data_IF_168253399249
#
_entry.id   IF_168253399249
#
_cell.length_a   1.000
_cell.length_b   1.000
_cell.length_c   1.000
_cell.angle_alpha   90.00
_cell.angle_beta   90.00
_cell.angle_gamma   90.00
#
_symmetry.space_group_name_H-M   'P 1'
#
loop_
_entity.id
_entity.type
_entity.pdbx_description
1 polymer ?
#
# COMPACT_ATOMS: atom_id res chain seq x y z
N UNK A 1 -0.83 9.59 -30.95
CA UNK A 1 -1.44 8.54 -30.78
C UNK A 1 -2.93 8.67 -30.33
N UNK A 2 -4.01 8.30 -31.46
CA UNK A 2 -5.05 8.63 -30.28
C UNK A 2 -5.51 6.67 -30.27
N UNK A 3 -6.34 6.39 -29.34
CA UNK A 3 -6.80 5.52 -28.57
C UNK A 3 -8.66 5.33 -28.93
N UNK A 4 -8.71 4.29 -28.97
CA UNK A 4 -10.40 3.71 -28.91
C UNK A 4 -11.04 4.53 -28.13
N UNK A 5 -12.47 4.68 -27.61
CA UNK A 5 -13.17 4.30 -26.73
C UNK A 5 -13.16 2.94 -26.22
N UNK A 6 -13.44 2.04 -26.94
CA UNK A 6 -12.85 0.50 -26.62
C UNK A 6 -11.70 0.40 -25.74
N UNK A 7 -10.84 0.58 -26.36
CA UNK A 7 -9.33 0.37 -25.60
C UNK A 7 -9.36 1.97 -24.89
N UNK A 8 -9.67 2.59 -24.36
CA UNK A 8 -9.55 3.21 -23.22
C UNK A 8 -10.99 2.64 -22.26
N UNK A 9 -11.44 1.84 -21.95
CA UNK A 9 -12.55 0.61 -21.48
C UNK A 9 -12.08 0.03 -21.15
N UNK A 10 -10.98 -1.05 -22.31
CA UNK A 10 -10.60 -1.93 -21.71
C UNK A 10 -9.19 -1.41 -21.02
N UNK A 11 -8.45 -0.22 -21.09
CA UNK A 11 -7.88 0.26 -19.73
C UNK A 11 -8.24 0.10 -18.43
N UNK A 12 -9.82 0.96 -18.47
CA UNK A 12 -10.66 0.93 -17.04
C UNK A 12 -10.52 -0.34 -16.42
N UNK A 13 -11.21 -1.36 -17.13
CA UNK A 13 -11.60 -2.36 -16.94
C UNK A 13 -10.60 -3.38 -16.15
N UNK A 14 -9.30 -3.32 -16.64
CA UNK A 14 -7.96 -4.25 -16.22
C UNK A 14 -7.17 -3.42 -14.58
N UNK A 15 -7.61 -2.21 -14.99
CA UNK A 15 -7.34 -1.26 -13.69
C UNK A 15 -8.09 -1.52 -12.67
N UNK A 16 -9.47 -1.54 -12.80
CA UNK A 16 -10.49 -2.09 -11.68
C UNK A 16 -10.09 -3.66 -10.61
N UNK A 17 -10.12 -4.28 -12.31
CA UNK A 17 -9.49 -5.79 -11.72
C UNK A 17 -8.35 -5.65 -10.93
N UNK A 18 -7.33 -5.42 -11.20
CA UNK A 18 -5.99 -4.75 -10.38
C UNK A 18 -5.85 -4.39 -9.18
N UNK A 19 -6.96 -3.32 -9.18
CA UNK A 19 -7.00 -2.44 -7.48
C UNK A 19 -8.04 -3.12 -6.87
N UNK A 20 -8.96 -3.49 -7.29
CA UNK A 20 -9.98 -4.23 -6.54
C UNK A 20 -10.39 -5.33 -6.54
N UNK A 21 -10.15 -6.29 -7.50
CA UNK A 21 -10.59 -7.79 -7.95
C UNK A 21 -11.42 -7.92 -8.62
N UNK A 22 -12.48 -6.54 -8.93
CA UNK A 22 -13.55 -6.65 -9.66
C UNK A 22 -13.82 -7.44 -10.79
N UNK A 23 -13.24 -8.54 -11.41
CA UNK A 23 -13.89 -9.60 -11.78
C UNK A 23 -14.61 -9.22 -13.51
N UNK A 24 -14.02 -8.03 -13.98
CA UNK A 24 -15.09 -7.37 -15.00
C UNK A 24 -14.12 -8.30 -16.23
N UNK A 25 -15.04 -8.35 -17.09
CA UNK A 25 -14.46 -8.86 -18.34
C UNK A 25 -13.56 -7.72 -19.17
N UNK A 26 -12.72 -7.83 -19.57
CA UNK A 26 -11.89 -6.94 -20.55
C UNK A 26 -12.21 -6.68 -21.86
N UNK A 27 -13.58 -6.50 -22.29
CA UNK A 27 -14.37 -6.19 -23.44
C UNK A 27 -14.33 -4.88 -24.29
N UNK A 28 -14.06 -3.89 -23.46
CA UNK A 28 -14.44 -2.54 -23.83
C UNK A 28 -15.94 -2.37 -24.16
N UNK A 29 -16.93 -2.69 -22.94
CA UNK A 29 -17.50 -2.55 -22.65
C UNK A 29 -18.27 -1.85 -21.71
N UNK A 30 -19.31 -1.34 -21.74
CA UNK A 30 -19.59 -0.23 -20.94
C UNK A 30 -21.08 -1.05 -19.94
N UNK A 31 -20.81 -2.14 -19.43
CA UNK A 31 -22.14 -2.71 -18.32
C UNK A 31 -22.20 -2.20 -17.35
N UNK A 32 -23.56 -2.21 -16.73
CA UNK A 32 -23.73 -1.85 -15.61
C UNK A 32 -22.76 -2.19 -14.18
N UNK A 33 -22.31 -3.79 -14.48
CA UNK A 33 -21.20 -3.93 -13.20
C UNK A 33 -20.02 -2.79 -13.61
N UNK A 34 -19.90 -2.79 -14.73
CA UNK A 34 -18.51 -1.61 -14.83
C UNK A 34 -19.16 -0.52 -14.42
N UNK A 35 -20.08 0.43 -14.37
CA UNK A 35 -20.66 1.70 -13.92
C UNK A 35 -20.43 1.46 -12.55
N UNK A 36 -20.94 0.11 -11.99
CA UNK A 36 -20.73 0.33 -10.91
C UNK A 36 -19.90 -0.07 -9.76
N UNK A 37 -18.44 -0.87 -10.21
CA UNK A 37 -17.17 -0.86 -10.04
C UNK A 37 -16.53 0.87 -10.76
N UNK A 38 -17.18 1.55 -11.00
CA UNK A 38 -16.43 3.16 -11.35
C UNK A 38 -16.77 3.75 -9.97
N UNK A 39 -17.65 3.54 -9.74
CA UNK A 39 -18.35 4.06 -8.86
C UNK A 39 -17.42 3.81 -7.46
N UNK A 40 -17.52 2.47 -6.83
CA UNK A 40 -16.71 2.11 -6.32
C UNK A 40 -15.60 2.69 -6.13
N UNK A 41 -15.04 2.97 -7.41
CA UNK A 41 -13.34 3.57 -7.23
C UNK A 41 -13.39 5.34 -6.83
N UNK A 42 -14.47 5.68 -7.85
CA UNK A 42 -14.87 6.81 -7.35
C UNK A 42 -14.89 7.02 -6.00
N UNK A 43 -16.08 6.29 -5.13
CA UNK A 43 -16.04 6.38 -3.88
C UNK A 43 -14.68 6.48 -3.17
N UNK A 44 -13.98 5.50 -3.42
CA UNK A 44 -12.93 5.04 -2.39
C UNK A 44 -11.57 5.78 -2.80
N UNK A 45 -11.68 7.11 -4.06
CA UNK A 45 -10.81 7.78 -4.09
C UNK A 45 -11.11 9.55 -3.93
N UNK A 46 -12.78 9.67 -2.97
CA UNK A 46 -13.30 10.72 -2.85
C UNK A 46 -13.28 11.15 -3.82
N UNK A 47 -14.09 10.92 -4.92
CA UNK A 47 -14.24 11.73 -6.26
C UNK A 47 -15.64 11.55 -6.31
N UNK A 48 -16.18 12.22 -7.00
CA UNK A 48 -18.05 12.41 -7.41
C UNK A 48 -18.33 10.77 -7.89
N UNK A 49 -19.34 10.29 -7.34
CA UNK A 49 -20.26 8.73 -7.67
C UNK A 49 -20.91 9.20 -9.15
N UNK A 50 -20.28 9.49 -9.88
CA UNK A 50 -20.88 9.99 -10.97
C UNK A 50 -21.18 8.50 -11.80
N UNK A 51 -20.25 7.49 -11.98
CA UNK A 51 -20.13 6.50 -12.76
C UNK A 51 -19.45 6.34 -14.21
N UNK A 52 -18.69 7.58 -14.27
CA UNK A 52 -18.19 7.93 -15.31
C UNK A 52 -16.76 8.50 -15.25
N UNK A 53 -15.95 8.04 -16.06
CA UNK A 53 -14.86 8.08 -16.07
C UNK A 53 -14.12 9.85 -16.18
N UNK A 54 -14.09 10.35 -15.21
CA UNK A 54 -13.48 11.74 -16.48
C UNK A 54 -12.14 11.95 -15.82
N UNK A 55 -11.95 13.06 -16.58
CA UNK A 55 -10.45 13.50 -16.31
C UNK A 55 -9.97 13.48 -15.12
N UNK A 56 -10.47 13.83 -13.81
CA UNK A 56 -9.77 13.78 -12.74
C UNK A 56 -9.65 12.57 -12.24
N UNK A 57 -10.41 11.47 -12.52
CA UNK A 57 -10.93 9.96 -11.82
C UNK A 57 -10.20 9.17 -12.93
N UNK A 58 -9.52 9.46 -14.20
CA UNK A 58 -8.59 8.65 -14.90
C UNK A 58 -7.28 9.52 -14.18
N UNK A 59 -6.63 10.94 -13.96
CA UNK A 59 -5.48 10.67 -12.98
C UNK A 59 -5.04 10.15 -12.05
N UNK A 60 -6.56 10.15 -11.00
CA UNK A 60 -6.27 9.08 -9.81
C UNK A 60 -5.97 7.51 -10.38
N UNK A 61 -6.62 7.01 -11.05
CA UNK A 61 -6.78 5.65 -11.70
C UNK A 61 -5.17 5.28 -12.51
N UNK A 62 -4.52 6.33 -13.14
CA UNK A 62 -3.02 6.15 -13.66
C UNK A 62 -2.19 6.11 -12.12
N UNK A 63 -2.47 6.51 -11.20
CA UNK A 63 -1.53 6.92 -9.97
C UNK A 63 -1.65 5.42 -8.82
N UNK A 64 -3.02 5.27 -9.17
CA UNK A 64 -3.15 3.78 -8.37
C UNK A 64 -2.78 2.51 -8.83
N UNK A 65 -2.87 2.72 -10.11
CA UNK A 65 -2.17 1.68 -11.01
C UNK A 65 -0.92 1.55 -10.46
N UNK A 66 0.06 2.39 -10.88
CA UNK A 66 1.21 2.52 -10.53
C UNK A 66 1.86 2.54 -8.94
N UNK A 67 0.99 2.05 -8.29
CA UNK A 67 1.37 1.48 -6.65
C UNK A 67 0.70 -0.26 -6.75
N UNK A 68 0.20 -0.80 -7.50
CA UNK A 68 0.33 -2.06 -7.84
C UNK A 68 1.06 -2.61 -8.05
N UNK A 69 1.77 -3.63 -7.15
CA UNK A 69 3.34 -3.97 -7.81
C UNK A 69 3.37 -4.91 -8.85
N UNK A 70 2.39 -5.86 -9.06
CA UNK A 70 2.13 -6.35 -10.19
C UNK A 70 2.27 -5.43 -11.51
N UNK A 71 1.33 -4.38 -11.78
CA UNK A 71 1.77 -3.82 -12.77
C UNK A 71 3.04 -2.94 -12.74
N UNK A 72 3.22 -2.43 -11.66
CA UNK A 72 4.97 -2.16 -11.54
C UNK A 72 5.65 -2.84 -12.60
N UNK A 73 5.95 -3.85 -11.83
CA UNK A 73 6.75 -5.36 -12.69
C UNK A 73 6.56 -5.45 -14.14
N UNK A 74 5.19 -5.54 -14.75
CA UNK A 74 4.80 -5.69 -15.88
C UNK A 74 5.74 -4.37 -16.66
N UNK A 75 5.59 -2.96 -16.13
CA UNK A 75 5.86 -2.00 -16.74
C UNK A 75 7.35 -1.93 -17.08
N UNK A 76 8.09 -2.57 -15.77
CA UNK A 76 9.67 -2.72 -16.04
C UNK A 76 10.04 -4.03 -16.82
N UNK A 77 9.31 -4.85 -16.81
CA UNK A 77 9.30 -5.51 -17.82
C UNK A 77 9.11 -5.37 -19.44
N UNK A 78 7.98 -4.69 -19.37
CA UNK A 78 7.74 -3.80 -21.05
C UNK A 78 8.91 -3.47 -21.59
N UNK A 79 8.79 -2.87 -20.58
CA UNK A 79 10.21 -1.35 -20.69
C UNK A 79 11.49 -1.88 -21.61
N UNK A 80 12.14 -3.17 -20.98
CA UNK A 80 13.20 -4.12 -20.57
C UNK A 80 12.73 -5.00 -22.40
N UNK A 81 11.69 -5.40 -22.40
CA UNK A 81 11.57 -5.94 -23.51
C UNK A 81 11.96 -5.31 -24.99
N UNK A 82 11.64 -4.19 -25.00
CA UNK A 82 11.49 -2.75 -25.90
C UNK A 82 12.99 -2.33 -25.59
N UNK A 83 14.07 -2.82 -24.88
CA UNK A 83 15.14 -2.37 -24.58
C UNK A 83 15.16 -0.76 -24.40
N UNK A 84 14.33 -0.07 -23.98
CA UNK A 84 13.73 0.98 -23.21
C UNK A 84 14.71 1.16 -22.27
N UNK A 85 15.53 0.03 -21.48
CA UNK A 85 16.11 0.33 -19.93
C UNK A 85 16.46 -0.94 -19.65
N UNK A 86 18.01 -0.76 -18.95
CA UNK A 86 17.98 -2.23 -18.08
C UNK A 86 17.21 -1.86 -16.43
N UNK A 87 16.48 -2.47 -16.61
CA UNK A 87 15.13 -2.44 -15.26
C UNK A 87 15.69 -3.42 -14.09
N UNK A 88 15.31 -3.62 -12.71
CA UNK A 88 15.01 -4.94 -12.16
C UNK A 88 13.44 -4.73 -12.16
N UNK A 89 12.75 -5.72 -12.18
CA UNK A 89 11.30 -5.58 -12.04
C UNK A 89 11.03 -6.37 -10.54
N UNK A 90 11.32 -4.66 -9.40
CA UNK A 90 11.06 -5.22 -8.46
C UNK A 90 9.90 -4.23 -7.69
N UNK A 91 8.91 -3.75 -8.49
CA UNK A 91 7.69 -3.50 -8.24
C UNK A 91 7.89 -1.84 -8.08
N UNK A 92 8.84 -0.97 -7.78
CA UNK A 92 8.90 0.13 -7.56
C UNK A 92 9.13 1.66 -9.10
N UNK A 93 8.16 2.41 -8.84
CA UNK A 93 8.42 3.39 -9.86
C UNK A 93 9.76 4.37 -9.27
N UNK A 94 11.06 3.74 -8.97
CA UNK A 94 12.37 4.90 -8.49
C UNK A 94 12.27 5.51 -10.22
N UNK A 95 13.29 6.44 -10.09
CA UNK A 95 13.95 7.47 -10.69
C UNK A 95 14.20 6.96 -12.08
N UNK A 96 15.26 5.98 -12.62
CA UNK A 96 15.34 4.72 -13.64
C UNK A 96 14.29 3.87 -14.34
N UNK A 97 13.07 3.66 -13.42
CA UNK A 97 11.60 3.87 -13.80
C UNK A 97 11.03 5.01 -14.83
N UNK A 98 11.00 5.81 -13.96
CA UNK A 98 10.13 6.98 -14.63
C UNK A 98 11.19 7.67 -15.71
N UNK A 99 12.20 7.74 -16.12
CA UNK A 99 13.31 7.97 -16.85
C UNK A 99 12.90 7.01 -18.59
N UNK A 100 12.92 5.63 -17.80
CA UNK A 100 12.54 5.19 -19.05
C UNK A 100 11.37 5.23 -19.85
N UNK A 101 10.29 5.31 -18.50
CA UNK A 101 9.29 5.23 -19.50
C UNK A 101 8.76 6.81 -20.40
N UNK A 102 9.63 7.91 -19.80
CA UNK A 102 9.82 9.12 -20.60
C UNK A 102 10.53 8.64 -22.41
N UNK A 103 11.61 8.14 -21.69
CA UNK A 103 12.16 7.79 -23.00
C UNK A 103 11.15 6.72 -23.77
N UNK A 104 10.61 5.69 -23.50
CA UNK A 104 9.57 5.18 -24.15
C UNK A 104 8.51 6.20 -24.86
N UNK A 105 8.18 6.64 -23.95
CA UNK A 105 7.00 7.67 -24.45
C UNK A 105 7.42 8.77 -25.68
N UNK A 106 8.43 9.53 -25.44
CA UNK A 106 9.21 10.05 -25.99
C UNK A 106 9.16 9.02 -28.25
N UNK A 107 9.87 8.07 -27.77
CA UNK A 107 10.09 7.30 -28.63
C UNK A 107 8.76 7.27 -29.51
N UNK A 108 7.90 6.80 -28.95
CA UNK A 108 6.45 6.44 -29.37
C UNK A 108 5.42 8.09 -30.04
N UNK A 109 5.92 8.99 -29.84
CA UNK A 109 5.51 10.13 -30.16
C UNK A 109 4.04 10.24 -29.19
N UNK A 110 4.15 10.03 -27.72
CA UNK A 110 3.30 10.15 -26.66
C UNK A 110 3.92 11.59 -25.72
N UNK A 111 3.18 11.48 -25.21
CA UNK A 111 3.69 13.17 -23.88
C UNK A 111 4.73 12.02 -22.96
N UNK A 112 6.13 13.18 -22.68
CA UNK A 112 6.90 11.91 -21.80
C UNK A 112 6.56 12.85 -20.37
N UNK A 113 5.06 12.34 -19.99
CA UNK A 113 5.32 13.01 -18.37
C UNK A 113 5.46 11.94 -17.54
N UNK A 114 6.20 10.66 -17.72
CA UNK A 114 6.99 9.63 -16.79
C UNK A 114 5.81 8.86 -16.09
N UNK A 115 4.03 8.97 -16.76
CA UNK A 115 2.96 8.22 -16.56
C UNK A 115 2.71 7.35 -17.28
N UNK A 116 2.57 6.04 -16.74
CA UNK A 116 1.66 4.80 -17.70
C UNK A 116 -0.32 4.93 -17.80
N UNK A 117 -0.57 6.21 -18.72
CA UNK A 117 -2.00 5.94 -18.74
C UNK A 117 -2.06 5.39 -19.69
N UNK A 118 -3.82 5.02 -20.91
CA UNK A 118 -4.14 4.98 -21.39
C UNK A 118 -3.44 4.45 -22.77
N UNK A 119 -2.87 5.47 -23.09
CA UNK A 119 -2.18 5.58 -24.80
C UNK A 119 -0.70 4.62 -24.13
N UNK A 120 -0.32 5.12 -23.31
CA UNK A 120 1.19 4.82 -22.91
C UNK A 120 0.91 2.73 -22.75
N UNK A 121 0.23 2.73 -22.01
CA UNK A 121 -0.18 1.01 -21.51
C UNK A 121 -0.64 0.26 -23.15
N UNK A 122 -1.02 1.09 -23.92
CA UNK A 122 -1.40 0.34 -25.20
C UNK A 122 -0.66 -0.04 -25.97
N UNK A 123 0.26 1.12 -26.22
CA UNK A 123 1.63 1.22 -26.69
C UNK A 123 2.62 0.02 -26.30
N UNK A 124 2.38 -0.14 -24.86
CA UNK A 124 3.28 -0.96 -24.36
C UNK A 124 3.14 -2.26 -24.79
N UNK A 125 1.49 -2.51 -24.75
CA UNK A 125 1.06 -3.72 -25.26
C UNK A 125 1.53 -4.11 -26.58
N UNK A 126 1.39 -3.18 -27.25
CA UNK A 126 1.63 -3.31 -28.62
C UNK A 126 3.24 -3.75 -29.10
N UNK A 127 4.40 -3.49 -27.99
CA UNK A 127 5.16 -3.13 -28.65
C UNK A 127 5.73 -4.59 -28.07
N UNK A 128 5.67 -4.69 -26.81
CA UNK A 128 6.18 -5.09 -25.85
C UNK A 128 5.58 -7.32 -25.94
N UNK A 129 4.15 -7.13 -26.51
CA UNK A 129 3.50 -8.22 -26.93
C UNK A 129 2.92 -9.25 -25.43
N UNK A 130 2.98 -8.13 -24.25
CA UNK A 130 2.73 -8.37 -22.82
C UNK A 130 1.37 -8.38 -22.49
N UNK A 131 0.92 -8.92 -21.97
CA UNK A 131 -0.76 -8.73 -21.12
C UNK A 131 -0.20 -7.96 -19.75
N UNK A 132 -0.80 -7.32 -19.98
CA UNK A 132 -1.09 -6.12 -18.53
C UNK A 132 -2.00 -7.11 -17.15
N UNK A 133 -1.57 -6.84 -16.07
CA UNK A 133 -2.50 -7.61 -14.73
C UNK A 133 -3.79 -7.08 -15.12
N UNK A 134 -4.26 -8.00 -14.81
CA UNK A 134 -6.21 -7.48 -15.15
C UNK A 134 -7.26 -7.74 -15.99
N UNK A 135 -6.28 -8.40 -16.84
CA UNK A 135 -6.79 -9.54 -18.09
C UNK A 135 -6.70 -10.80 -17.88
N UNK A 136 -7.52 -11.41 -17.75
CA UNK A 136 -7.51 -13.09 -17.38
C UNK A 136 -7.17 -13.31 -18.44
N UNK A 137 -6.02 -15.11 -18.32
CA UNK A 137 -6.12 -15.58 -19.19
C UNK A 137 -7.14 -16.36 -19.38
N UNK A 138 -7.62 -16.58 -20.90
CA UNK A 138 -8.71 -17.65 -21.14
C UNK A 138 -8.22 -19.03 -21.20
N UNK A 139 -8.13 -19.21 -20.09
CA UNK A 139 -7.75 -21.12 -19.44
C UNK A 139 -9.25 -21.09 -19.23
N UNK A 140 -9.41 -22.64 -19.50
CA UNK A 140 -10.62 -23.52 -18.90
C UNK A 140 -10.80 -22.82 -17.53
N UNK A 141 -11.94 -22.38 -16.69
CA UNK A 141 -12.40 -22.07 -16.04
C UNK A 141 -12.55 -23.37 -15.21
N UNK A 142 -11.49 -23.05 -13.98
CA UNK A 142 -12.47 -23.81 -12.73
C UNK A 142 -14.02 -23.76 -12.61
N UNK A 143 -14.45 -24.95 -12.24
CA UNK A 143 -15.92 -24.97 -12.24
C UNK A 143 -16.57 -24.28 -11.48
N UNK A 144 -17.42 -23.72 -11.38
CA UNK A 144 -18.10 -22.30 -10.58
C UNK A 144 -18.38 -22.86 -9.29
N UNK A 145 -17.45 -22.38 -8.42
CA UNK A 145 -17.47 -21.88 -7.14
C UNK A 145 -19.17 -21.78 -6.82
N UNK A 146 -19.62 -23.04 -6.39
CA UNK A 146 -20.73 -22.50 -6.09
C UNK A 146 -20.83 -21.05 -5.09
N UNK A 147 -21.44 -19.91 -5.62
CA UNK A 147 -21.15 -18.45 -4.85
C UNK A 147 -21.04 -19.33 -3.80
N UNK A 148 -19.70 -18.98 -2.66
CA UNK A 148 -19.78 -18.61 -1.96
C UNK A 148 -20.86 -17.25 -1.13
N UNK A 149 -21.74 -17.87 -0.34
CA UNK A 149 -22.53 -16.53 0.19
C UNK A 149 -21.89 -15.72 0.62
N UNK A 150 -22.28 -14.59 0.06
CA UNK A 150 -21.36 -13.09 0.36
C UNK A 150 -21.08 -12.57 1.48
N UNK A 151 -20.23 -13.25 2.29
CA UNK A 151 -20.55 -12.99 3.71
C UNK A 151 -21.77 -11.99 4.17
N UNK A 152 -22.26 -11.98 4.44
CA UNK A 152 -23.41 -11.17 5.22
C UNK A 152 -23.03 -10.06 5.11
N UNK A 153 -23.30 -8.70 4.43
CA UNK A 153 -22.44 -7.52 5.37
C UNK A 153 -23.46 -8.04 6.95
N UNK A 154 -21.81 -7.74 7.38
CA UNK A 154 -22.94 -7.43 9.04
C UNK A 154 -22.95 -6.15 9.27
N UNK A 155 -23.02 -5.07 8.71
CA UNK A 155 -23.88 -3.99 8.60
C UNK A 155 -24.58 -3.74 7.00
N UNK A 156 -26.03 -3.36 7.21
CA UNK A 156 -26.84 -2.82 5.78
C UNK A 156 -26.22 -2.04 5.42
N UNK A 157 -25.19 -1.18 6.08
CA UNK A 157 -24.63 0.07 5.48
C UNK A 157 -23.32 -0.01 4.98
N UNK A 158 -22.92 -1.00 5.16
CA UNK A 158 -21.04 -0.85 4.52
C UNK A 158 -21.06 -1.95 3.64
N UNK A 159 -20.87 -1.64 2.12
CA UNK A 159 -20.66 -2.64 1.28
C UNK A 159 -19.17 -3.57 1.41
N UNK A 160 -18.17 -3.02 2.26
CA UNK A 160 -16.70 -3.57 2.38
C UNK A 160 -16.81 -4.41 3.30
N UNK A 161 -16.12 -6.16 3.00
CA UNK A 161 -15.62 -6.60 4.39
C UNK A 161 -14.26 -5.70 4.61
N UNK A 162 -14.31 -6.43 6.42
CA UNK A 162 -13.54 -5.80 6.89
C UNK A 162 -11.75 -5.69 6.53
N UNK A 163 -11.60 -6.72 5.75
CA UNK A 163 -10.12 -7.37 4.86
C UNK A 163 -10.23 -5.92 3.54
N UNK A 164 -11.47 -5.93 2.84
CA UNK A 164 -11.41 -4.78 2.03
C UNK A 164 -11.02 -3.41 1.91
N UNK A 165 -11.74 -3.27 3.10
CA UNK A 165 -11.80 -1.82 4.03
C UNK A 165 -10.62 -1.72 4.76
N UNK A 166 -9.65 -2.26 5.32
CA UNK A 166 -8.61 -1.98 5.79
C UNK A 166 -7.37 -1.88 4.48
N UNK A 167 -7.37 -2.74 3.94
CA UNK A 167 -6.71 -2.65 2.58
C UNK A 167 -6.63 -1.17 1.78
N UNK A 168 -7.95 -1.35 1.47
CA UNK A 168 -9.11 0.37 0.95
C UNK A 168 -7.84 1.50 1.81
N UNK A 169 -7.62 1.50 2.99
CA UNK A 169 -7.51 2.51 3.98
C UNK A 169 -6.41 2.71 4.12
N UNK A 170 -5.31 1.69 3.93
CA UNK A 170 -3.93 1.47 3.79
C UNK A 170 -3.57 1.71 2.33
N UNK A 171 -4.18 1.59 0.91
CA UNK A 171 -3.91 1.97 -0.01
C UNK A 171 -4.30 3.79 -0.04
N UNK A 172 -5.13 3.94 0.49
CA UNK A 172 -5.74 5.74 0.48
C UNK A 172 -4.73 6.43 1.32
N UNK A 173 -3.97 5.80 2.53
CA UNK A 173 -2.94 6.46 3.30
C UNK A 173 -1.58 6.96 2.47
N UNK A 174 -1.33 5.79 2.04
CA UNK A 174 -0.13 5.59 1.04
C UNK A 174 0.00 6.41 -0.38
N UNK A 175 -1.21 6.67 -0.76
CA UNK A 175 -1.26 7.56 -2.03
C UNK A 175 -1.18 8.82 -1.71
N UNK A 176 -1.83 9.45 -0.55
CA UNK A 176 -1.89 10.55 0.15
C UNK A 176 -0.41 11.00 0.92
N UNK A 177 0.06 10.40 1.72
CA UNK A 177 1.58 10.30 1.99
C UNK A 177 2.69 10.37 0.73
N UNK A 178 2.17 9.50 -0.40
CA UNK A 178 3.49 9.58 -1.42
C UNK A 178 3.09 10.92 -2.25
N UNK A 179 2.15 11.56 -2.47
CA UNK A 179 2.14 12.34 -3.36
C UNK A 179 2.10 13.90 -2.54
N UNK A 180 2.15 13.72 -1.19
CA UNK A 180 1.74 15.37 -0.28
C UNK A 180 2.75 15.41 -0.50
N UNK A 181 3.46 16.60 -1.19
CA UNK A 181 5.27 17.12 -1.14
C UNK A 181 4.74 17.97 0.75
N UNK A 182 4.27 17.77 1.59
CA UNK A 182 4.62 18.43 2.85
C UNK A 182 3.62 19.20 3.47
N UNK A 183 2.29 19.22 2.67
CA UNK A 183 0.85 19.58 3.01
C UNK A 183 0.49 19.44 4.39
N UNK A 184 0.17 18.08 4.52
CA UNK A 184 -0.26 17.09 5.54
C UNK A 184 0.33 16.42 6.24
N UNK A 185 2.05 16.25 5.41
CA UNK A 185 2.95 15.50 6.36
C UNK A 185 4.01 16.65 6.10
N UNK A 186 3.91 17.59 6.99
CA UNK A 186 5.14 18.58 6.84
C UNK A 186 6.44 18.10 7.95
N UNK A 187 6.48 17.21 8.89
CA UNK A 187 7.85 16.55 8.98
C UNK A 187 8.34 15.43 8.08
N UNK A 188 9.05 15.37 7.13
CA UNK A 188 9.88 14.61 6.45
C UNK A 188 10.65 13.16 7.04
N UNK A 189 11.05 13.53 8.07
CA UNK A 189 10.98 12.06 8.41
C UNK A 189 10.36 11.32 9.11
N UNK A 190 9.10 12.01 9.47
CA UNK A 190 7.90 11.39 10.19
C UNK A 190 6.95 10.55 8.69
N UNK A 191 6.68 11.22 7.29
CA UNK A 191 6.68 10.81 6.57
C UNK A 191 7.09 10.07 5.74
N UNK A 192 8.52 9.70 5.71
CA UNK A 192 9.23 8.33 5.31
C UNK A 192 9.31 7.25 6.41
N UNK A 193 9.18 7.73 7.45
CA UNK A 193 8.46 6.38 8.55
C UNK A 193 7.44 5.80 8.24
N UNK A 194 5.82 6.91 7.89
CA UNK A 194 4.79 6.45 7.56
C UNK A 194 4.28 5.43 5.98
N UNK A 195 5.09 5.92 5.35
CA UNK A 195 5.64 5.42 3.98
C UNK A 195 5.98 4.07 4.01
N UNK A 196 6.85 3.88 4.85
CA UNK A 196 7.63 2.42 5.05
C UNK A 196 6.89 1.47 5.66
N UNK A 197 5.96 2.14 6.77
CA UNK A 197 4.79 0.97 7.43
C UNK A 197 4.07 0.80 6.41
N UNK A 198 2.91 1.54 5.91
CA UNK A 198 2.26 1.11 4.64
C UNK A 198 2.74 0.39 3.90
N UNK A 199 3.71 0.36 2.70
CA UNK A 199 4.23 -0.34 1.90
C UNK A 199 4.54 -1.98 2.51
N UNK A 200 4.85 -2.05 3.77
CA UNK A 200 4.86 -2.85 4.68
C UNK A 200 3.56 -3.68 4.89
N UNK A 201 2.81 -3.08 5.51
CA UNK A 201 1.37 -3.35 5.53
C UNK A 201 0.85 -4.15 4.25
N UNK A 202 0.82 -2.92 2.65
CA UNK A 202 0.47 -3.82 1.55
C UNK A 202 1.06 -4.91 0.89
N UNK A 203 2.12 -5.08 1.68
CA UNK A 203 2.95 -6.56 1.28
C UNK A 203 2.51 -7.74 2.18
N UNK A 204 1.92 -7.13 3.28
CA UNK A 204 1.40 -8.23 4.19
C UNK A 204 0.80 -9.79 3.95
N UNK A 205 0.05 -9.71 2.52
CA UNK A 205 -0.27 -11.08 2.11
C UNK A 205 0.51 -11.65 0.84
N UNK A 206 1.50 -11.23 0.89
CA UNK A 206 2.91 -11.91 0.06
C UNK A 206 3.62 -12.16 1.09
N UNK A 207 4.23 -11.50 2.02
CA UNK A 207 5.05 -12.40 2.63
C UNK A 207 4.84 -12.34 4.18
N UNK A 208 5.21 -12.88 4.97
CA UNK A 208 5.02 -12.95 6.25
C UNK A 208 5.99 -11.89 7.10
N UNK A 209 4.89 -10.50 7.16
CA UNK A 209 5.76 -9.25 7.65
C UNK A 209 5.49 -9.69 9.71
N UNK A 210 6.58 -9.29 9.62
CA UNK A 210 6.54 -8.68 11.26
C UNK A 210 6.22 -7.62 11.93
N UNK A 211 4.59 -6.99 12.31
CA UNK A 211 4.18 -5.96 12.98
C UNK A 211 4.60 -6.19 14.24
N UNK A 212 5.01 -6.58 15.22
CA UNK A 212 4.99 -6.31 16.66
C UNK A 212 5.70 -5.47 16.83
N UNK A 213 5.64 -4.56 18.24
CA UNK A 213 6.02 -3.37 18.56
C UNK A 213 5.73 -3.06 19.97
N UNK A 214 6.70 -2.62 20.57
CA UNK A 214 6.29 -1.79 22.30
C UNK A 214 5.84 -1.03 22.67
N UNK A 215 4.91 -0.34 23.28
CA UNK A 215 4.89 0.57 23.08
C UNK A 215 5.89 1.65 24.02
N UNK A 216 5.71 3.17 24.59
CA UNK A 216 6.51 3.28 25.47
C UNK A 216 6.47 3.43 26.97
N UNK A 217 4.85 3.52 27.04
CA UNK A 217 4.25 3.18 28.27
C UNK A 217 5.24 1.52 28.70
N UNK A 218 4.93 0.89 27.97
CA UNK A 218 5.30 -0.99 28.21
C UNK A 218 6.88 -0.76 28.17
N UNK A 219 7.37 -0.05 27.50
CA UNK A 219 8.90 -0.09 27.59
C UNK A 219 9.37 0.56 28.96
N UNK A 220 9.16 1.45 29.76
CA UNK A 220 9.34 2.00 30.92
C UNK A 220 8.48 0.64 31.96
N UNK A 221 7.25 0.40 31.55
CA UNK A 221 6.91 -0.78 32.76
C UNK A 221 8.13 -2.11 32.62
N UNK A 222 8.18 -2.31 31.65
CA UNK A 222 9.27 -3.19 31.50
C UNK A 222 10.38 -2.91 32.40
N UNK A 223 11.32 -1.94 32.13
CA UNK A 223 12.45 -1.26 33.00
C UNK A 223 12.10 -1.63 33.91
N UNK A 224 10.95 -0.84 35.40
CA UNK A 224 10.73 -1.44 36.55
C UNK A 224 10.39 -2.34 37.22
N UNK A 225 10.12 -3.56 36.15
CA UNK A 225 10.27 -4.45 37.17
C UNK A 225 11.60 -4.94 37.55
N UNK A 226 11.24 -4.83 38.97
CA UNK A 226 12.25 -4.74 39.81
C UNK A 226 12.52 -6.48 40.57
N UNK A 227 14.00 -6.81 40.16
CA UNK A 227 14.35 -8.37 40.23
C UNK A 227 13.96 -9.86 39.10
N UNK A 228 15.40 -10.11 38.18
CA UNK A 228 15.52 -11.27 37.32
C UNK A 228 14.24 -10.77 36.13
N UNK A 229 14.40 -10.25 35.28
CA UNK A 229 14.66 -10.03 33.74
C UNK A 229 15.32 -10.99 33.08
N UNK A 230 16.00 -12.26 33.71
CA UNK A 230 16.86 -13.13 33.51
C UNK A 230 16.00 -14.03 32.86
N UNK A 231 15.46 -14.13 31.69
CA UNK A 231 14.99 -14.96 30.88
C UNK A 231 13.85 -14.79 30.43
N UNK A 232 13.28 -13.06 30.58
CA UNK A 232 11.75 -12.92 30.16
C UNK A 232 12.08 -11.82 28.68
N UNK A 233 12.15 -12.32 27.59
CA UNK A 233 12.27 -11.75 26.44
C UNK A 233 11.13 -10.39 26.46
N UNK A 234 11.41 -9.24 25.62
CA UNK A 234 10.53 -8.45 25.62
C UNK A 234 9.12 -8.72 24.57
N UNK A 235 9.22 -10.09 24.07
CA UNK A 235 8.69 -10.52 22.93
C UNK A 235 6.61 -10.95 24.15
N UNK A 236 6.89 -10.87 25.24
CA UNK A 236 5.81 -10.71 26.40
C UNK A 236 4.82 -9.53 26.28
N UNK A 237 5.81 -8.23 26.05
CA UNK A 237 5.02 -6.76 25.81
C UNK A 237 4.76 -5.91 24.56
N UNK A 238 4.75 -6.94 24.07
CA UNK A 238 4.70 -6.28 21.89
C UNK A 238 3.13 -6.37 21.50
N UNK A 239 2.73 -5.26 21.35
CA UNK A 239 1.61 -5.19 20.61
C UNK A 239 1.63 -5.72 19.28
N UNK A 240 0.85 -5.20 18.74
CA UNK A 240 0.92 -5.69 16.96
C UNK A 240 0.33 -4.31 16.82
N UNK A 241 0.79 -4.10 15.55
CA UNK A 241 0.73 -2.65 14.46
C UNK A 241 -0.57 -3.04 13.82
N UNK A 242 -0.89 -4.16 13.24
CA UNK A 242 -1.59 -4.73 12.05
C UNK A 242 -3.13 -4.56 13.28
N UNK A 243 -2.66 -5.44 14.32
CA UNK A 243 -4.10 -6.07 14.96
C UNK A 243 -4.50 -4.69 15.72
N UNK A 244 -3.74 -3.67 16.01
CA UNK A 244 -4.24 -2.55 16.55
C UNK A 244 -4.71 -1.35 15.77
N UNK A 245 -4.47 -1.32 14.63
CA UNK A 245 -5.51 -0.46 13.73
C UNK A 245 -6.60 -1.08 12.90
N UNK A 246 -6.47 -2.27 12.61
CA UNK A 246 -7.76 -2.99 12.75
C UNK A 246 -8.87 -3.13 13.64
N UNK A 247 -8.68 -2.87 14.82
CA UNK A 247 -9.28 -2.45 15.72
C UNK A 247 -9.86 -1.37 15.69
N UNK A 248 -9.05 -0.21 15.54
CA UNK A 248 -9.13 0.98 15.97
C UNK A 248 -10.48 1.16 14.56
N UNK A 249 -10.06 1.06 13.76
CA UNK A 249 -11.10 0.97 12.08
C UNK A 249 -12.06 -0.47 12.66
N UNK A 250 -12.52 -0.38 13.40
CA UNK A 250 -13.71 -1.61 13.46
C UNK A 250 -14.89 -0.99 14.41
N UNK A 251 -14.06 -0.15 14.99
CA UNK A 251 -15.02 0.83 15.99
C UNK A 251 -15.30 2.25 15.05
N UNK A 252 -15.26 2.67 13.92
CA UNK A 252 -15.64 3.97 13.20
C UNK A 252 -16.52 3.42 12.85
N UNK A 253 -17.79 4.68 12.75
CA UNK A 253 -18.83 4.06 12.15
C UNK A 253 -18.94 4.29 10.44
N UNK A 254 -19.89 3.73 9.48
CA UNK A 254 -19.48 4.43 8.08
C UNK A 254 -19.29 5.28 7.63
N UNK A 255 -19.85 6.44 8.15
CA UNK A 255 -19.26 7.77 8.01
C UNK A 255 -17.73 8.59 8.05
N UNK A 256 -17.41 7.85 9.39
CA UNK A 256 -16.01 8.01 9.76
C UNK A 256 -15.40 7.44 8.73
N UNK A 257 -15.30 6.06 8.46
CA UNK A 257 -14.71 5.45 7.88
C UNK A 257 -14.49 5.51 6.55
N UNK A 258 -15.50 6.82 5.66
CA UNK A 258 -15.36 7.48 4.53
C UNK A 258 -14.33 8.92 4.54
N UNK A 259 -14.09 9.20 6.15
CA UNK A 259 -13.20 10.23 6.29
C UNK A 259 -12.15 10.47 6.31
N UNK A 260 -11.02 10.77 5.62
CA UNK A 260 -9.67 10.67 4.96
C UNK A 260 -8.96 11.25 6.63
N UNK A 261 -9.45 12.05 6.80
CA UNK A 261 -8.90 12.77 8.01
C UNK A 261 -8.94 12.21 9.07
N UNK A 262 -9.79 11.49 9.81
CA UNK A 262 -10.31 10.59 10.77
C UNK A 262 -9.37 9.28 10.48
N UNK A 263 -9.26 8.63 9.42
CA UNK A 263 -8.88 7.41 9.08
C UNK A 263 -7.42 7.61 9.31
N UNK A 264 -6.71 9.04 8.91
CA UNK A 264 -5.30 9.37 9.16
C UNK A 264 -4.88 9.64 10.60
N UNK A 265 -5.75 10.23 11.01
CA UNK A 265 -5.30 10.48 12.83
C UNK A 265 -5.57 8.90 13.31
N UNK A 266 -6.24 7.81 12.92
CA UNK A 266 -6.29 6.80 13.72
C UNK A 266 -5.19 5.80 13.05
N UNK A 267 -4.40 6.15 12.19
CA UNK A 267 -3.21 5.45 11.77
C UNK A 267 -2.13 6.25 12.22
N UNK A 268 -2.23 7.72 12.82
CA UNK A 268 -0.56 8.42 12.96
C UNK A 268 -1.14 7.93 14.53
N UNK A 269 -1.83 7.76 14.83
CA UNK A 269 -1.87 7.11 16.48
C UNK A 269 -1.19 6.17 16.74
N UNK A 270 -1.36 5.33 16.17
CA UNK A 270 -0.96 3.88 15.72
C UNK A 270 0.58 4.41 15.96
N UNK A 271 1.05 4.71 14.77
CA UNK A 271 2.38 5.15 14.29
C UNK A 271 3.16 5.37 15.41
N UNK A 272 2.78 6.76 16.29
CA UNK A 272 3.08 7.76 16.91
C UNK A 272 3.44 6.64 18.23
N UNK A 273 2.46 5.74 18.57
CA UNK A 273 2.55 4.48 19.85
C UNK A 273 4.00 3.70 19.61
N UNK A 274 4.48 3.73 18.07
CA UNK A 274 5.58 2.62 17.43
C UNK A 274 6.91 3.26 17.76
N UNK A 275 6.93 5.11 17.77
CA UNK A 275 7.75 6.15 17.46
C UNK A 275 8.11 6.01 19.21
N UNK A 276 7.35 6.89 19.85
CA UNK A 276 7.32 6.41 21.08
C UNK A 276 8.13 5.28 21.80
N UNK A 277 7.94 4.14 21.59
CA UNK A 277 8.41 2.93 22.03
C UNK A 277 10.03 2.77 21.64
N UNK A 278 10.35 2.87 20.40
CA UNK A 278 11.14 3.28 19.89
C UNK A 278 12.47 4.16 20.61
N UNK A 279 11.51 5.57 21.04
CA UNK A 279 12.15 6.47 21.70
C UNK A 279 12.61 6.32 23.33
N UNK A 280 11.55 5.25 24.00
CA UNK A 280 11.68 4.90 25.47
C UNK A 280 12.23 3.94 25.21
N UNK A 281 12.56 2.84 24.39
CA UNK A 281 14.28 1.74 24.45
C UNK A 281 14.84 2.84 24.61
N UNK A 282 15.55 3.54 24.08
CA UNK A 282 16.37 4.33 23.57
C UNK A 282 16.95 5.15 24.69
N UNK A 283 15.95 6.12 25.42
CA UNK A 283 15.92 6.71 26.84
C UNK A 283 16.73 5.64 27.86
N UNK A 284 15.52 4.89 28.03
CA UNK A 284 16.11 3.33 28.81
C UNK A 284 17.73 2.88 28.44
N UNK A 285 17.65 2.61 27.16
CA UNK A 285 19.47 2.12 27.10
C UNK A 285 20.30 3.30 27.64
N UNK A 286 20.28 4.62 27.15
CA UNK A 286 21.19 5.98 27.49
C UNK A 286 21.03 5.72 29.03
N UNK A 287 20.14 5.75 29.96
CA UNK A 287 20.11 5.93 31.01
C UNK A 287 20.80 4.93 31.98
N UNK A 288 20.38 3.58 31.92
CA UNK A 288 20.49 2.64 32.58
C UNK A 288 22.29 1.42 31.47
N UNK A 289 22.23 1.73 30.40
CA UNK A 289 23.06 0.75 29.55
C UNK A 289 23.35 -0.79 30.13
N UNK A 290 24.70 -0.78 30.23
CA UNK A 290 24.85 -2.64 30.76
C UNK A 290 24.44 -2.53 31.96
N UNK A 291 24.34 -1.49 32.84
CA UNK A 291 23.57 -1.54 34.75
C UNK A 291 22.22 -2.25 34.40
N UNK A 292 21.41 -2.35 33.48
CA UNK A 292 20.09 -3.29 34.03
C UNK A 292 20.18 -4.22 32.65
N UNK A 293 19.81 -5.19 33.42
CA UNK A 293 19.21 -6.46 32.33
C UNK A 293 17.77 -5.82 31.45
N UNK A 294 17.48 -5.45 32.10
CA UNK A 294 16.23 -5.18 31.05
C UNK A 294 16.25 -3.71 30.49
N UNK A 295 17.28 -3.34 30.25
CA UNK A 295 17.82 -1.94 29.41
C UNK A 295 18.34 -2.84 28.12
N UNK A 296 19.26 -3.39 28.67
CA UNK A 296 20.44 -4.87 27.38
C UNK A 296 19.01 -5.29 26.97
N UNK A 297 18.08 -6.01 27.50
CA UNK A 297 16.98 -7.02 26.92
C UNK A 297 16.65 -6.38 25.80
N UNK A 298 15.70 -4.98 26.18
CA UNK A 298 14.97 -3.98 25.25
C UNK A 298 15.93 -3.93 24.19
N UNK A 299 16.85 -3.13 24.38
CA UNK A 299 17.84 -2.18 23.30
C UNK A 299 18.56 -3.79 22.15
N UNK A 300 18.94 -4.97 22.63
CA UNK A 300 19.12 -6.26 21.72
C UNK A 300 17.93 -6.98 20.95
N UNK A 301 16.27 -6.36 21.80
CA UNK A 301 15.03 -7.46 20.86
C UNK A 301 14.94 -5.64 20.19
N UNK A 302 15.49 -4.58 20.19
CA UNK A 302 15.20 -3.56 19.27
C UNK A 302 16.04 -3.91 18.24
N UNK A 303 17.43 -3.58 18.37
CA UNK A 303 18.18 -4.09 17.39
C UNK A 303 17.72 -5.27 16.16
N UNK A 304 17.83 -6.36 16.92
CA UNK A 304 17.25 -7.61 16.33
C UNK A 304 16.02 -7.10 15.08
N UNK A 305 15.11 -6.62 15.81
CA UNK A 305 13.81 -6.01 14.77
C UNK A 305 14.19 -5.09 14.20
N UNK A 306 14.80 -4.04 14.28
CA UNK A 306 15.22 -3.08 13.16
C UNK A 306 16.47 -3.89 11.82
N UNK A 307 17.33 -4.89 12.67
CA UNK A 307 18.09 -5.65 11.54
C UNK A 307 17.18 -6.62 10.37
N UNK A 308 16.20 -7.13 10.77
CA UNK A 308 15.12 -7.68 9.89
C UNK A 308 14.08 -7.10 9.10
N UNK A 309 14.62 -6.75 8.02
CA UNK A 309 13.46 -6.26 7.11
C UNK A 309 12.25 -6.34 6.76
N UNK A 310 11.68 -7.76 7.30
CA UNK A 310 10.50 -7.80 7.02
C UNK A 310 9.54 -7.26 8.66
N UNK A 311 10.37 -7.01 9.55
CA UNK A 311 10.26 -6.37 10.88
C UNK A 311 9.24 -4.69 10.52
N UNK A 312 8.66 -4.07 11.34
CA UNK A 312 7.90 -2.84 11.25
C UNK A 312 9.46 -1.88 11.59
N UNK A 313 10.23 -2.32 12.65
CA UNK A 313 11.27 -1.66 13.08
C UNK A 313 12.09 -1.59 12.24
N UNK A 314 12.28 -1.90 11.58
CA UNK A 314 13.31 -1.81 10.06
C UNK A 314 12.90 -0.30 8.98
N UNK A 315 11.87 0.30 9.49
CA UNK A 315 12.00 1.77 8.93
C UNK A 315 12.61 2.45 9.96
N UNK A 316 12.82 2.30 11.02
CA UNK A 316 13.62 3.31 11.84
C UNK A 316 15.09 3.15 11.87
N UNK A 317 16.03 2.41 11.23
CA UNK A 317 17.32 2.22 10.29
C UNK A 317 17.76 3.54 10.29
N UNK A 318 18.42 3.85 10.40
CA UNK A 318 18.97 5.58 9.87
C UNK A 318 18.57 5.68 8.11
N UNK A 319 17.83 6.16 7.67
CA UNK A 319 17.70 6.49 6.59
C UNK A 319 18.55 6.18 4.99
N UNK A 320 18.31 4.88 5.00
CA UNK A 320 19.33 4.38 4.27
C UNK A 320 18.38 3.28 3.05
N UNK A 321 17.51 3.71 3.14
CA UNK A 321 16.60 2.66 2.24
C UNK A 321 15.46 2.86 1.64
N UNK A 322 15.61 4.51 0.46
CA UNK A 322 14.32 4.10 -0.31
C UNK A 322 15.12 4.65 -1.60
N UNK A 323 14.37 4.48 -3.30
CA UNK A 323 14.88 4.97 -4.37
C UNK A 323 14.19 6.18 -4.61
#
# INVERSE_FOLDING_TARGET
MSITDAQYIKWVQRSLNRIFGSGLKVDGVKTVLYQEQVKEFQFAYALPLTGFMAPADQNKLIKANHFTYEYVVWIQECLNAVKAGTLVPDGLIGNNTRTSIKSFQAYQGLLDDGWVGAKTETSMIAEAGKRPPGEEEAGPKPPPVPPKPKPKPENPHDPLTPEQRFTKTVNSLYYEAFYDRGRIYPNTSQRKKLLCFLHKLKQRGKFKMDFEYITGSDAYRYQNKTGYTEGVMPDEIVGNFEKGLRKRLSWMSFEDRTNQEKLRWHFLSEANAVDSGVNAIKDIHGRWGDASNSAKALARWLSKKQDNNRSLYSCYKSAGFWP
#
